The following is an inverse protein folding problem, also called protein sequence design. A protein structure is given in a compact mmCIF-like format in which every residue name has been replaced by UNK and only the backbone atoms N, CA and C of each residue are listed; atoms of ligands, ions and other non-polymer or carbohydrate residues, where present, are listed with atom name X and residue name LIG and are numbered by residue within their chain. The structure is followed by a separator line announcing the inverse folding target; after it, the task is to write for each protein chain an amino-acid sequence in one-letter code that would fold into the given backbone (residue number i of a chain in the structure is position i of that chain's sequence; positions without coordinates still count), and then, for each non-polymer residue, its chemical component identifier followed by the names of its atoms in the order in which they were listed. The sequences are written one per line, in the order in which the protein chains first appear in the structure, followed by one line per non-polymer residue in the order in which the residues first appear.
data_IF_129511515116
#
_entry.id   IF_129511515116
#
_cell.length_a   1.000
_cell.length_b   1.000
_cell.length_c   1.000
_cell.angle_alpha   90.00
_cell.angle_beta   90.00
_cell.angle_gamma   90.00
#
_symmetry.space_group_name_H-M   'P 1'
#
loop_
_entity.id
_entity.type
_entity.pdbx_description
1 polymer ?
#
# COMPACT_ATOMS: atom_id res chain seq x y z
N UNK A 1 -16.29 -11.23 -7.85
CA UNK A 1 -16.70 -11.30 -6.29
C UNK A 1 -15.87 -10.06 -6.33
N UNK A 2 -16.18 -8.83 -6.09
CA UNK A 2 -15.34 -7.64 -5.78
C UNK A 2 -15.44 -7.55 -4.36
N UNK A 3 -14.30 -6.78 -4.48
CA UNK A 3 -13.59 -6.59 -2.67
C UNK A 3 -13.21 -5.46 -2.80
N UNK A 4 -13.90 -4.24 -1.99
CA UNK A 4 -13.73 -2.82 -1.97
C UNK A 4 -12.61 -2.80 -1.04
N UNK A 5 -11.83 -2.37 -1.41
CA UNK A 5 -10.28 -1.89 -0.58
C UNK A 5 -10.67 -0.16 -0.53
N UNK A 6 -10.95 0.21 0.36
CA UNK A 6 -11.64 1.62 0.93
C UNK A 6 -10.06 2.65 0.66
N UNK A 7 -10.33 3.30 -0.17
CA UNK A 7 -9.58 4.08 -1.06
C UNK A 7 -10.51 5.49 -1.39
N UNK A 8 -10.68 6.76 -0.63
CA UNK A 8 -11.49 7.46 -1.43
C UNK A 8 -13.13 7.04 -2.04
N UNK A 9 -13.84 6.71 -1.25
CA UNK A 9 -14.90 5.90 -1.44
C UNK A 9 -15.34 6.25 -2.64
N UNK A 10 -15.65 7.17 -3.86
CA UNK A 10 -16.13 7.19 -5.06
C UNK A 10 -14.81 7.00 -5.95
N UNK A 11 -13.96 7.51 -5.89
CA UNK A 11 -13.46 7.28 -7.35
C UNK A 11 -12.42 6.05 -7.69
N UNK A 12 -11.38 5.91 -6.61
CA UNK A 12 -10.95 4.75 -6.88
C UNK A 12 -11.64 3.07 -6.75
N UNK A 13 -12.81 3.51 -6.10
CA UNK A 13 -13.95 2.63 -5.78
C UNK A 13 -15.05 2.45 -7.28
N UNK A 14 -15.09 3.45 -7.80
CA UNK A 14 -15.38 3.20 -8.91
C UNK A 14 -14.51 2.96 -10.14
N UNK A 15 -13.17 3.16 -10.03
CA UNK A 15 -12.21 2.83 -10.82
C UNK A 15 -12.14 1.36 -10.68
N UNK A 16 -11.72 0.65 -9.98
CA UNK A 16 -11.62 -0.76 -9.84
C UNK A 16 -12.82 -1.62 -10.85
N UNK A 17 -14.11 -0.92 -10.20
CA UNK A 17 -15.61 -1.27 -10.78
C UNK A 17 -15.55 -1.28 -12.38
N UNK A 18 -14.89 -0.23 -13.00
CA UNK A 18 -14.37 0.34 -14.34
C UNK A 18 -13.54 -0.44 -15.01
N UNK A 19 -13.02 -1.40 -14.53
CA UNK A 19 -11.47 -2.39 -14.92
C UNK A 19 -10.44 -1.44 -15.10
N UNK A 20 -10.39 -0.20 -14.48
CA UNK A 20 -9.11 0.31 -14.36
C UNK A 20 -8.33 0.00 -14.57
N UNK A 21 -6.94 0.31 -15.46
CA UNK A 21 -5.53 -0.11 -16.00
C UNK A 21 -4.99 -0.35 -14.16
N UNK A 22 -4.40 -1.14 -14.08
CA UNK A 22 -3.08 -1.55 -12.76
C UNK A 22 -2.15 0.18 -12.89
N UNK A 23 -1.88 -0.05 -13.65
CA UNK A 23 -0.97 1.82 -13.64
C UNK A 23 -1.69 3.01 -12.98
N UNK A 24 -3.37 2.73 -13.30
CA UNK A 24 -3.83 4.44 -12.54
C UNK A 24 -4.61 3.82 -11.24
N UNK A 25 -4.57 2.47 -11.10
CA UNK A 25 -5.05 2.18 -9.75
C UNK A 25 -3.39 2.49 -8.70
N UNK A 26 -2.43 2.15 -9.04
CA UNK A 26 -1.05 2.34 -8.72
C UNK A 26 -1.09 3.89 -7.92
N UNK A 27 -1.18 4.59 -8.96
CA UNK A 27 -0.91 6.27 -9.14
C UNK A 27 -1.92 6.80 -8.29
N UNK A 28 -3.51 6.24 -8.28
CA UNK A 28 -4.48 6.72 -7.60
C UNK A 28 -4.22 6.57 -6.18
N UNK A 29 -3.59 5.16 -5.58
CA UNK A 29 -3.23 4.99 -4.29
C UNK A 29 -2.07 5.47 -3.67
N UNK A 30 -0.86 5.71 -4.70
CA UNK A 30 0.06 6.81 -4.39
C UNK A 30 0.00 8.00 -4.02
N UNK A 31 -0.99 8.66 -4.98
CA UNK A 31 -1.78 10.41 -4.88
C UNK A 31 -2.44 10.00 -3.59
N UNK A 32 -3.45 8.89 -2.73
CA UNK A 32 -3.61 9.35 -1.90
C UNK A 32 -2.75 8.84 -0.49
N UNK A 33 -2.04 8.11 -0.62
CA UNK A 33 -1.21 8.40 0.25
C UNK A 33 -0.07 9.74 0.74
N UNK A 34 0.22 10.23 -0.52
CA UNK A 34 0.79 11.42 -0.55
C UNK A 34 -0.33 12.84 0.41
N UNK A 35 -1.58 12.56 0.15
CA UNK A 35 -2.66 12.93 1.04
C UNK A 35 -2.71 12.98 2.67
N UNK A 36 -2.42 11.51 2.48
CA UNK A 36 -2.19 11.16 3.81
C UNK A 36 -0.92 11.73 4.71
N UNK A 37 -0.01 11.84 4.08
CA UNK A 37 1.76 12.04 4.41
C UNK A 37 1.71 13.72 4.48
N UNK A 38 0.99 14.64 3.77
CA UNK A 38 0.46 16.09 4.10
C UNK A 38 -0.02 16.14 4.96
N UNK A 39 -1.02 15.61 5.49
CA UNK A 39 -2.06 15.42 6.21
C UNK A 39 -1.37 15.46 7.51
N UNK A 40 -0.69 14.67 7.94
CA UNK A 40 0.08 14.10 9.18
C UNK A 40 1.09 14.82 8.82
N UNK A 41 2.26 15.60 8.43
CA UNK A 41 2.90 16.61 8.10
C UNK A 41 2.13 18.08 9.18
N UNK A 42 1.14 18.33 8.08
CA UNK A 42 0.31 19.60 8.63
C UNK A 42 0.00 19.33 10.22
N UNK A 43 -0.07 18.08 10.57
CA UNK A 43 -0.86 17.91 12.21
C UNK A 43 0.76 18.04 13.05
N UNK A 44 1.85 17.81 12.56
CA UNK A 44 3.00 17.34 13.23
C UNK A 44 3.31 19.02 13.64
N UNK A 45 3.38 19.82 12.27
CA UNK A 45 4.29 20.91 12.53
C UNK A 45 2.83 21.99 12.76
N UNK A 46 1.77 21.75 13.26
CA UNK A 46 1.07 22.97 14.07
C UNK A 46 0.67 22.46 15.54
N UNK A 47 1.47 22.60 16.41
CA UNK A 47 1.41 22.47 17.77
C UNK A 47 -0.46 22.64 18.23
N UNK A 48 -1.47 23.86 18.02
CA UNK A 48 -1.85 23.94 18.26
C UNK A 48 -3.40 22.90 17.69
N UNK A 49 -3.02 22.39 16.22
CA UNK A 49 -3.72 21.32 15.57
C UNK A 49 -3.65 20.00 16.25
N UNK A 50 -2.15 19.92 16.88
CA UNK A 50 -2.09 18.78 17.10
C UNK A 50 -2.33 18.56 18.77
N UNK A 51 -2.30 19.85 19.53
CA UNK A 51 -2.93 19.86 21.25
C UNK A 51 -4.14 19.35 21.19
N UNK A 52 -5.29 19.80 20.02
CA UNK A 52 -6.75 20.20 20.00
C UNK A 52 -6.87 18.51 19.61
N UNK A 53 -6.32 17.60 18.69
CA UNK A 53 -6.23 16.96 18.11
C UNK A 53 -6.64 15.49 18.99
N UNK A 54 -4.93 15.74 20.21
CA UNK A 54 -4.67 15.34 20.85
C UNK A 54 -5.62 14.85 22.30
N UNK A 55 -6.74 15.85 22.68
CA UNK A 55 -7.94 15.60 23.74
C UNK A 55 -9.22 14.54 22.55
N UNK A 56 -8.78 14.15 21.56
CA UNK A 56 -10.06 12.77 21.33
C UNK A 56 -9.10 11.45 21.68
N UNK A 57 -10.18 10.61 21.97
CA UNK A 57 -9.96 9.07 22.14
C UNK A 57 -9.31 8.48 20.81
N UNK A 58 -9.18 8.72 20.15
CA UNK A 58 -9.18 8.48 18.52
C UNK A 58 -7.49 9.24 18.54
N UNK A 59 -6.40 8.45 18.18
CA UNK A 59 -5.33 9.07 17.66
C UNK A 59 -5.12 9.56 16.23
N UNK A 60 -5.57 10.31 15.19
CA UNK A 60 -5.18 11.25 14.06
C UNK A 60 -4.25 10.87 13.38
N UNK A 61 -3.24 11.12 14.31
CA UNK A 61 -1.68 10.86 13.68
C UNK A 61 -1.41 9.51 13.29
N UNK A 62 -2.09 8.35 14.61
CA UNK A 62 -1.68 6.77 14.19
C UNK A 62 -2.22 6.97 12.72
N UNK A 63 -3.53 7.24 12.76
CA UNK A 63 -4.77 6.88 11.97
C UNK A 63 -3.69 7.20 10.11
N UNK A 64 -3.49 8.68 9.99
CA UNK A 64 -2.99 9.10 8.53
C UNK A 64 -1.28 8.39 8.69
N UNK A 65 -0.83 8.10 9.84
CA UNK A 65 0.42 7.00 9.55
C UNK A 65 0.31 6.08 8.87
N UNK A 66 -1.09 5.33 9.50
CA UNK A 66 -1.33 3.71 8.93
C UNK A 66 -1.94 3.78 7.54
N UNK A 67 -3.20 4.76 7.05
CA UNK A 67 -3.18 5.12 6.11
C UNK A 67 -2.35 5.31 4.54
N UNK A 68 -1.11 6.35 5.27
CA UNK A 68 0.09 6.33 4.40
C UNK A 68 0.49 5.21 3.67
N UNK A 69 0.70 4.11 4.64
CA UNK A 69 1.76 3.00 4.67
C UNK A 69 0.42 2.20 3.95
N UNK A 70 -0.46 1.98 3.80
CA UNK A 70 -1.72 1.11 3.41
C UNK A 70 -1.70 1.33 1.90
N UNK A 71 -1.81 2.95 1.98
CA UNK A 71 -2.23 3.21 0.40
C UNK A 71 -0.56 3.03 -0.01
N UNK A 72 0.30 2.95 0.28
CA UNK A 72 1.89 3.05 -0.79
C UNK A 72 1.91 1.34 -0.90
N UNK A 73 1.50 0.57 0.13
CA UNK A 73 1.60 -0.73 -0.11
C UNK A 73 0.39 -1.22 -1.22
N UNK A 74 -0.26 -0.53 -1.05
CA UNK A 74 -1.34 -0.72 -2.59
C UNK A 74 -0.96 -0.21 -3.59
N UNK A 75 -0.34 0.68 -3.78
CA UNK A 75 0.19 1.48 -4.90
C UNK A 75 2.04 0.13 -5.41
N UNK A 76 2.45 0.03 -4.71
CA UNK A 76 3.08 -1.39 -5.20
C UNK A 76 2.93 -2.23 -5.58
N UNK A 77 2.24 -3.13 -5.05
CA UNK A 77 1.08 -4.28 -5.44
C UNK A 77 0.77 -4.02 -6.75
N UNK A 78 -0.27 -2.83 -7.40
CA UNK A 78 -0.45 -2.85 -8.25
C UNK A 78 0.47 -2.54 -8.96
N UNK A 79 1.83 -1.93 -8.82
CA UNK A 79 2.77 -1.75 -9.93
C UNK A 79 3.66 -2.50 -10.20
N UNK A 80 3.46 -3.65 -9.05
CA UNK A 80 4.05 -4.89 -9.38
C UNK A 80 3.23 -5.89 -10.66
N UNK A 81 1.83 -5.33 -10.79
CA UNK A 81 1.50 -5.62 -12.26
C UNK A 81 1.19 -5.52 -13.51
N UNK A 82 1.82 -4.06 -13.10
CA UNK A 82 2.42 -3.42 -14.31
C UNK A 82 3.51 -3.72 -14.71
N UNK A 83 4.23 -4.15 -13.63
CA UNK A 83 5.71 -4.39 -14.43
C UNK A 83 5.53 -5.43 -15.18
N UNK A 84 5.17 -7.13 -14.15
CA UNK A 84 4.45 -8.00 -15.51
C UNK A 84 4.21 -7.95 -16.75
N UNK A 85 3.17 -7.25 -16.65
CA UNK A 85 2.53 -6.45 -17.73
C UNK A 85 3.43 -6.11 -19.10
N UNK A 86 4.31 -5.45 -18.59
CA UNK A 86 5.27 -5.05 -19.27
C UNK A 86 6.20 -5.89 -20.06
N UNK A 87 6.32 -6.80 -19.57
CA UNK A 87 7.09 -8.33 -20.41
C UNK A 87 8.50 -7.80 -20.83
N UNK A 88 8.72 -6.86 -20.36
CA UNK A 88 10.35 -6.70 -20.67
C UNK A 88 11.86 -7.66 -19.59
N UNK A 89 12.42 -7.41 -20.40
CA UNK A 89 13.52 -7.98 -19.23
C UNK A 89 13.41 -7.23 -18.00
N UNK A 90 13.81 -7.89 -17.04
CA UNK A 90 13.80 -7.42 -15.24
C UNK A 90 12.30 -7.40 -15.17
N UNK A 91 11.26 -7.79 -15.71
CA UNK A 91 10.07 -7.37 -14.68
C UNK A 91 9.65 -8.40 -13.74
N UNK A 92 10.40 -9.68 -13.91
CA UNK A 92 9.72 -10.33 -12.73
C UNK A 92 10.57 -10.37 -11.66
N UNK A 93 12.07 -9.90 -11.58
CA UNK A 93 12.67 -9.19 -10.38
C UNK A 93 12.30 -7.91 -10.17
N UNK A 94 11.15 -7.05 -10.94
CA UNK A 94 10.54 -5.84 -10.78
C UNK A 94 9.39 -6.10 -9.62
N UNK A 95 8.92 -7.15 -10.13
CA UNK A 95 7.36 -7.71 -9.18
C UNK A 95 7.55 -8.04 -8.03
N UNK A 96 9.22 -9.21 -7.79
CA UNK A 96 9.51 -8.87 -6.71
C UNK A 96 9.65 -8.45 -5.52
N UNK A 97 10.54 -7.45 -6.15
CA UNK A 97 11.03 -6.12 -5.44
C UNK A 97 10.14 -5.08 -5.11
N UNK A 98 9.18 -5.01 -5.98
CA UNK A 98 7.55 -4.24 -5.49
C UNK A 98 6.78 -4.98 -4.62
N UNK A 99 6.24 -6.36 -4.50
CA UNK A 99 5.63 -6.95 -3.46
C UNK A 99 6.48 -7.29 -1.74
N UNK A 100 7.81 -6.76 -2.79
CA UNK A 100 8.32 -7.32 -1.48
C UNK A 100 7.98 -5.87 -0.09
N UNK A 101 8.69 -4.72 -0.90
CA UNK A 101 7.99 -3.67 -0.52
C UNK A 101 7.01 -3.36 -0.01
N UNK A 102 5.55 -4.18 -0.93
CA UNK A 102 4.15 -4.03 -0.76
C UNK A 102 4.38 -4.25 0.97
N UNK A 103 5.01 -5.74 0.80
CA UNK A 103 4.81 -6.41 2.48
C UNK A 103 5.72 -5.06 3.88
N UNK A 104 6.21 -4.88 3.68
CA UNK A 104 7.24 -4.19 4.62
C UNK A 104 5.90 -3.12 4.73
N UNK A 105 5.52 -1.91 3.68
CA UNK A 105 4.46 -1.02 4.30
C UNK A 105 3.43 -1.47 4.91
N UNK A 106 3.12 -3.18 4.96
CA UNK A 106 1.42 -3.48 4.97
C UNK A 106 2.34 -4.23 6.91
N UNK A 107 3.63 -4.67 7.29
CA UNK A 107 4.46 -4.73 8.22
C UNK A 107 4.01 -3.35 9.48
N UNK A 108 4.62 -2.49 8.59
CA UNK A 108 4.81 -1.10 9.37
C UNK A 108 3.42 -0.67 9.79
N UNK A 109 2.39 -0.91 8.90
CA UNK A 109 1.03 -0.66 9.29
C UNK A 109 0.44 -1.53 10.68
N UNK A 110 0.99 -2.46 10.35
CA UNK A 110 0.44 -3.59 11.17
C UNK A 110 0.77 -2.81 12.82
N UNK A 111 1.88 -2.23 13.14
CA UNK A 111 2.37 -1.90 14.16
C UNK A 111 1.10 -0.40 15.01
N UNK A 112 0.89 -0.05 14.19
CA UNK A 112 -0.50 1.04 14.05
C UNK A 112 -1.75 0.87 14.69
N UNK A 113 -2.01 -0.81 13.82
CA UNK A 113 -3.25 -1.21 14.40
C UNK A 113 -3.86 -1.20 15.49
N UNK A 114 -3.46 -1.05 16.59
CA UNK A 114 -3.67 -1.41 17.84
C UNK A 114 -4.58 0.50 17.99
N UNK A 115 -4.33 1.31 17.41
CA UNK A 115 -4.69 2.51 17.45
C UNK A 115 -5.65 3.45 16.33
N UNK A 116 -6.22 2.12 15.72
CA UNK A 116 -6.71 2.77 14.62
C UNK A 116 -8.05 2.24 14.25
N UNK A 117 -8.99 2.75 13.62
CA UNK A 117 -10.60 1.65 13.44
C UNK A 117 -10.36 -0.05 12.93
N UNK A 118 -10.89 -0.27 13.58
CA UNK A 118 -10.52 -2.47 13.52
C UNK A 118 -11.07 -2.62 12.47
N UNK A 119 -11.86 -2.07 11.24
CA UNK A 119 -12.61 -2.20 9.44
C UNK A 119 -10.87 -1.76 9.03
N UNK A 120 -9.64 -0.72 9.29
CA UNK A 120 -8.79 -0.50 8.74
C UNK A 120 -8.30 -1.84 9.01
N UNK A 121 -7.68 -2.38 9.72
CA UNK A 121 -7.07 -3.42 10.06
C UNK A 121 -7.24 -4.52 9.29
N UNK A 122 -8.71 -5.07 9.42
CA UNK A 122 -9.57 -6.00 8.43
C UNK A 122 -8.88 -5.58 6.83
N UNK A 123 -8.92 -4.27 6.64
CA UNK A 123 -8.50 -4.17 4.91
C UNK A 123 -6.87 -4.33 4.60
N UNK A 124 -6.07 -3.96 5.69
CA UNK A 124 -5.21 -4.32 5.69
C UNK A 124 -4.37 -5.28 5.33
N UNK A 125 -5.23 -6.98 6.83
CA UNK A 125 -4.84 -7.97 6.63
C UNK A 125 -5.71 -8.69 5.04
N UNK A 126 -7.09 -8.21 4.99
CA UNK A 126 -7.34 -8.70 3.18
C UNK A 126 -6.13 -8.26 2.29
N UNK A 127 -5.70 -7.27 2.35
CA UNK A 127 -4.56 -7.14 0.78
C UNK A 127 -3.48 -7.35 1.64
N UNK A 128 -2.45 -7.83 2.41
CA UNK A 128 -1.55 -8.57 2.99
C UNK A 128 -1.78 -10.13 2.56
N UNK A 129 -2.59 -10.48 2.99
CA UNK A 129 -2.52 -12.63 2.81
C UNK A 129 -3.68 -12.88 1.94
N UNK A 130 -4.26 -12.37 1.50
CA UNK A 130 -5.36 -12.82 0.11
C UNK A 130 -4.90 -12.11 -0.80
N UNK A 131 -3.73 -11.15 -1.21
CA UNK A 131 -2.93 -10.47 -2.54
C UNK A 131 -1.70 -10.71 -2.27
N UNK A 132 -0.64 -9.69 -1.57
CA UNK A 132 0.64 -9.30 -1.25
C UNK A 132 1.48 -10.46 -0.78
N UNK A 133 0.99 -11.07 0.13
CA UNK A 133 2.39 -12.01 0.42
C UNK A 133 1.99 -13.72 -0.50
N UNK A 134 0.18 -13.98 -1.08
CA UNK A 134 0.63 -15.42 -1.64
C UNK A 134 1.09 -14.58 -3.38
N UNK A 135 1.46 -13.85 -3.64
CA UNK A 135 1.89 -13.18 -4.87
C UNK A 135 3.35 -13.09 -4.62
N UNK A 136 3.93 -12.54 -3.34
CA UNK A 136 5.23 -12.92 -3.33
C UNK A 136 6.07 -13.73 -3.51
N UNK A 137 5.14 -14.31 -2.89
CA UNK A 137 5.72 -16.31 -2.29
C UNK A 137 5.80 -17.16 -3.72
N UNK A 138 4.65 -16.69 -5.06
CA UNK A 138 4.73 -17.07 -6.12
C UNK A 138 5.68 -16.88 -6.79
N UNK A 139 5.75 -15.02 -6.94
CA UNK A 139 6.98 -14.43 -7.85
C UNK A 139 8.38 -15.01 -7.45
N UNK A 140 8.21 -14.73 -5.83
CA UNK A 140 9.95 -15.16 -5.64
C UNK A 140 10.37 -16.35 -5.83
N UNK A 141 9.38 -17.69 -5.98
CA UNK A 141 9.65 -19.29 -6.31
C UNK A 141 10.05 -18.78 -7.93
N UNK A 142 8.92 -18.50 -8.47
CA UNK A 142 9.06 -18.62 -10.19
C UNK A 142 10.54 -17.59 -10.47
N UNK A 143 10.74 -16.59 -9.73
CA UNK A 143 12.15 -15.85 -10.33
C UNK A 143 13.12 -16.61 -9.33
N UNK A 144 13.32 -17.62 -8.67
CA UNK A 144 14.42 -18.34 -7.93
C UNK A 144 14.39 -19.47 -9.16
N UNK A 145 13.71 -19.93 -9.90
CA UNK A 145 13.45 -21.31 -10.60
C UNK A 145 13.45 -21.25 -11.91
N UNK A 146 12.63 -20.16 -12.78
CA UNK A 146 12.30 -20.17 -13.57
C UNK A 146 13.01 -18.86 -14.23
N UNK A 147 12.99 -17.71 -13.67
CA UNK A 147 13.59 -16.06 -14.51
C UNK A 147 15.22 -15.72 -13.71
N UNK A 148 15.20 -16.19 -13.28
CA UNK A 148 16.68 -15.85 -12.19
C UNK A 148 17.31 -14.93 -12.46
N UNK A 149 16.00 -13.50 -12.39
CA UNK A 149 16.41 -12.16 -13.10
C UNK A 149 16.34 -11.24 -11.01
N UNK A 150 17.94 -10.63 -11.49
CA UNK A 150 17.92 -9.26 -10.45
C UNK A 150 17.06 -8.98 -9.70
N UNK A 151 16.38 -9.79 -8.51
CA UNK A 151 15.80 -8.49 -7.52
C UNK A 151 16.59 -7.02 -6.64
N UNK A 152 16.45 -6.19 -7.36
CA UNK A 152 16.77 -4.75 -6.88
C UNK A 152 16.74 -4.27 -5.41
N UNK A 153 16.62 -4.32 -4.27
CA UNK A 153 16.60 -4.22 -3.18
C UNK A 153 16.79 -2.59 -3.54
N UNK A 154 14.91 -2.11 -3.29
CA UNK A 154 15.45 -0.56 -3.02
C UNK A 154 15.84 -0.23 -1.60
N UNK A 155 16.32 -0.11 -0.95
CA UNK A 155 16.75 0.67 0.04
C UNK A 155 15.64 1.82 0.65
N UNK A 156 14.65 1.46 1.86
CA UNK A 156 13.65 2.45 1.92
C UNK A 156 14.05 2.69 3.23
N UNK A 157 15.12 4.21 3.20
CA UNK A 157 15.93 5.04 4.12
C UNK A 157 14.58 5.74 4.87
#
# INVERSE_FOLDING_TARGET
MNVLIVVDFETAEKALRKKASAGLLSRLAMGTALLFEKAHQMITVNDELRTWLSKSVYSYEDHMSFQTKLFKATAEYWQSQVAVQSKVLGCYGEEVARLSIASKYLAAAARLSKKVVFSLEDARKTLADKFVLPMLQQASKDNQIIYFEVTLQTNIY
#
